data_IF_177403956941
#
_entry.id   IF_177403956941
#
_cell.length_a   1.000
_cell.length_b   1.000
_cell.length_c   1.000
_cell.angle_alpha   90.00
_cell.angle_beta   90.00
_cell.angle_gamma   90.00
#
_symmetry.space_group_name_H-M   'P 1'
#
loop_
_entity.id
_entity.type
_entity.pdbx_description
1 polymer ?
#
# COMPACT_ATOMS: atom_id res chain seq x y z
N UNK A 1 40.18 -20.37 -30.20
CA UNK A 1 39.65 -18.84 -29.70
C UNK A 1 38.25 -18.63 -29.79
N UNK A 2 37.49 -18.42 -31.35
CA UNK A 2 36.60 -17.74 -31.42
C UNK A 2 35.63 -18.79 -30.73
N UNK A 3 35.22 -20.44 -29.91
CA UNK A 3 34.63 -20.70 -28.95
C UNK A 3 34.41 -20.06 -27.49
N UNK A 4 35.71 -19.47 -26.97
CA UNK A 4 36.10 -18.84 -25.83
C UNK A 4 35.47 -17.60 -25.37
N UNK A 5 35.26 -16.68 -26.92
CA UNK A 5 34.89 -15.53 -27.12
C UNK A 5 33.64 -15.49 -26.98
N UNK A 6 32.72 -16.46 -27.71
CA UNK A 6 31.35 -16.72 -27.95
C UNK A 6 30.70 -16.82 -26.74
N UNK A 7 31.61 -17.62 -25.76
CA UNK A 7 31.02 -18.32 -23.92
C UNK A 7 31.23 -16.95 -23.21
N UNK A 8 32.10 -16.39 -23.49
CA UNK A 8 32.23 -14.94 -22.73
C UNK A 8 31.08 -13.99 -23.24
N UNK A 9 31.03 -13.80 -24.55
CA UNK A 9 29.80 -13.05 -24.81
C UNK A 9 28.43 -13.54 -24.20
N UNK A 10 28.19 -14.71 -24.27
CA UNK A 10 27.05 -14.66 -23.62
C UNK A 10 27.02 -14.95 -21.98
N UNK A 11 27.60 -15.21 -21.49
CA UNK A 11 27.88 -14.74 -19.94
C UNK A 11 27.64 -13.46 -19.72
N UNK A 12 28.25 -12.59 -20.60
CA UNK A 12 28.13 -11.18 -20.10
C UNK A 12 26.72 -10.39 -20.83
N UNK A 13 26.03 -10.73 -21.67
CA UNK A 13 24.61 -10.99 -21.98
C UNK A 13 23.72 -11.16 -20.57
N UNK A 14 23.87 -12.35 -20.58
CA UNK A 14 23.20 -13.03 -19.08
C UNK A 14 23.25 -12.17 -17.89
N UNK A 15 24.42 -11.90 -17.43
CA UNK A 15 24.36 -11.30 -16.32
C UNK A 15 23.73 -10.04 -15.92
N UNK A 16 23.27 -9.11 -17.28
CA UNK A 16 22.04 -8.13 -16.21
C UNK A 16 20.33 -8.47 -16.11
N UNK A 17 20.65 -9.68 -16.87
CA UNK A 17 19.28 -10.04 -16.31
C UNK A 17 18.90 -10.91 -14.83
N UNK A 18 20.06 -10.97 -14.66
CA UNK A 18 20.11 -11.43 -13.09
C UNK A 18 20.32 -10.56 -11.93
N UNK A 19 19.95 -9.01 -12.37
CA UNK A 19 19.96 -7.99 -11.59
C UNK A 19 18.43 -7.20 -12.21
N UNK A 20 17.36 -7.96 -12.94
CA UNK A 20 16.17 -7.15 -13.00
C UNK A 20 15.51 -7.37 -11.70
N UNK A 21 15.74 -6.46 -10.54
CA UNK A 21 14.76 -6.61 -9.71
C UNK A 21 13.38 -5.45 -9.62
N UNK A 22 12.37 -5.62 -9.31
CA UNK A 22 11.27 -4.96 -8.78
C UNK A 22 11.68 -3.58 -8.14
N UNK A 23 12.51 -2.91 -8.39
CA UNK A 23 12.48 -1.82 -7.37
C UNK A 23 11.19 -0.66 -7.47
N UNK A 24 9.94 -1.26 -7.26
CA UNK A 24 9.20 -0.04 -7.14
C UNK A 24 8.06 -1.23 -6.71
N UNK A 25 7.51 -0.90 -5.17
CA UNK A 25 6.31 -1.81 -4.88
C UNK A 25 5.25 -0.81 -4.48
N UNK A 26 4.26 -1.36 -4.70
CA UNK A 26 2.86 -0.42 -4.77
C UNK A 26 1.72 -1.23 -4.20
N UNK A 27 1.22 -1.06 -2.80
CA UNK A 27 -0.10 -1.13 -1.96
C UNK A 27 -1.39 -0.59 -1.91
N UNK A 28 -2.70 -0.67 -2.37
CA UNK A 28 -3.39 0.07 -2.58
C UNK A 28 -4.45 -0.67 -1.45
N UNK A 29 -5.01 -0.01 -0.78
CA UNK A 29 -6.24 -0.43 0.15
C UNK A 29 -7.83 -0.37 -0.59
N UNK A 30 -7.54 1.07 -1.46
CA UNK A 30 -8.98 1.07 -2.10
C UNK A 30 -9.53 2.26 -1.84
N UNK A 31 -9.01 2.91 -0.66
CA UNK A 31 -9.76 4.33 -0.05
C UNK A 31 -9.07 5.46 -1.48
N UNK A 32 -9.79 6.57 -1.12
CA UNK A 32 -9.62 7.51 -2.33
C UNK A 32 -8.68 8.07 -1.38
N UNK A 33 -7.49 8.56 -2.10
CA UNK A 33 -6.21 9.42 -2.02
C UNK A 33 -6.46 10.60 -1.77
N UNK A 34 -5.84 11.06 -0.33
CA UNK A 34 -5.73 12.63 -0.22
C UNK A 34 -4.56 13.03 -0.53
N UNK A 35 -4.41 14.72 -0.56
CA UNK A 35 -3.57 15.32 -0.46
C UNK A 35 -2.72 15.20 0.71
N UNK A 36 -2.86 14.41 1.62
CA UNK A 36 -1.72 14.12 2.91
C UNK A 36 -0.55 13.29 2.42
N UNK A 37 0.37 13.40 2.26
CA UNK A 37 1.51 12.20 2.17
C UNK A 37 2.77 12.32 2.94
N UNK A 38 2.89 11.30 3.96
CA UNK A 38 4.05 11.51 4.41
C UNK A 38 5.16 10.36 3.96
N UNK A 39 6.30 11.02 3.87
CA UNK A 39 7.57 10.31 3.07
C UNK A 39 8.43 10.13 3.76
N UNK A 40 9.09 8.74 3.71
CA UNK A 40 10.85 8.14 4.54
C UNK A 40 11.46 8.14 3.33
N UNK A 41 12.49 9.08 3.27
CA UNK A 41 13.17 9.05 2.01
C UNK A 41 14.55 7.89 2.30
N UNK A 42 14.53 7.57 3.47
CA UNK A 42 15.90 6.61 3.83
C UNK A 42 15.26 5.55 4.87
N UNK A 43 14.66 4.72 4.39
CA UNK A 43 14.47 3.55 5.71
C UNK A 43 15.02 2.75 5.47
N UNK A 44 15.80 1.90 6.76
CA UNK A 44 17.22 1.10 6.43
C UNK A 44 16.89 -0.27 6.65
N UNK A 45 17.42 -0.83 5.60
CA UNK A 45 17.26 -2.39 5.57
C UNK A 45 19.00 -2.76 5.32
N UNK A 46 18.89 -3.98 5.49
CA UNK A 46 20.35 -4.58 5.11
C UNK A 46 20.17 -5.89 4.40
N UNK A 47 21.60 -6.48 3.94
CA UNK A 47 21.44 -7.30 3.82
C UNK A 47 20.75 -7.56 2.21
N UNK A 48 20.86 -6.78 1.27
CA UNK A 48 19.71 -6.89 0.25
C UNK A 48 18.10 -6.83 0.28
N UNK A 49 18.04 -6.42 1.99
CA UNK A 49 16.52 -6.16 1.98
C UNK A 49 15.95 -7.54 2.99
N UNK A 50 17.07 -8.34 3.14
CA UNK A 50 17.17 -9.83 4.32
C UNK A 50 16.15 -8.87 5.52
N UNK A 51 17.05 -8.18 6.12
CA UNK A 51 16.66 -7.50 6.75
C UNK A 51 15.72 -6.34 6.76
N UNK A 52 14.31 -6.25 7.42
CA UNK A 52 13.46 -5.13 6.82
C UNK A 52 13.84 -4.04 7.64
N UNK A 53 13.05 -2.95 7.15
CA UNK A 53 13.08 -1.50 7.86
C UNK A 53 12.20 -1.64 9.17
N UNK A 54 12.73 -0.45 9.82
CA UNK A 54 11.85 -0.39 11.07
C UNK A 54 10.18 -0.01 10.61
N UNK A 55 9.54 -0.53 11.12
CA UNK A 55 7.96 -0.41 11.09
C UNK A 55 7.65 1.52 10.84
N UNK A 56 6.89 1.35 9.93
CA UNK A 56 6.06 2.75 9.70
C UNK A 56 5.00 2.73 10.30
N UNK A 57 5.02 3.77 11.40
CA UNK A 57 3.41 3.79 12.15
C UNK A 57 2.49 4.50 11.29
N UNK A 58 1.81 4.20 9.93
CA UNK A 58 1.20 5.10 9.54
C UNK A 58 -0.50 5.79 10.05
N UNK A 59 -0.61 5.02 10.71
CA UNK A 59 -1.52 5.49 11.83
C UNK A 59 -1.15 7.02 12.37
N UNK A 60 -0.30 7.33 13.00
CA UNK A 60 0.18 8.50 13.54
C UNK A 60 0.31 9.31 12.60
N UNK A 61 -0.12 9.25 11.16
CA UNK A 61 0.08 10.28 9.88
C UNK A 61 -0.88 10.65 9.94
N UNK A 62 -1.55 9.45 10.09
CA UNK A 62 -2.77 9.59 8.31
C UNK A 62 -4.35 8.96 9.34
N UNK A 63 -4.79 10.10 9.63
CA UNK A 63 -5.75 9.84 11.07
C UNK A 63 -7.08 8.76 10.14
N UNK A 64 -7.68 8.95 9.11
CA UNK A 64 -8.39 8.30 8.03
C UNK A 64 -8.38 7.08 7.92
N UNK A 65 -6.58 6.89 8.02
CA UNK A 65 -6.42 5.79 7.03
C UNK A 65 -5.47 5.99 6.08
N UNK A 66 -4.72 4.58 5.47
CA UNK A 66 -4.27 4.60 4.34
C UNK A 66 -4.32 4.33 3.27
N UNK A 67 -4.63 5.37 2.25
CA UNK A 67 -5.04 4.61 0.71
C UNK A 67 -3.69 4.08 -0.22
N UNK A 68 -2.29 4.28 -0.15
CA UNK A 68 -1.50 3.81 -0.67
C UNK A 68 -0.25 3.64 0.09
N UNK A 69 0.45 2.80 -0.52
CA UNK A 69 1.62 2.80 0.38
C UNK A 69 2.73 2.24 -0.83
N UNK A 70 3.80 3.04 -1.16
CA UNK A 70 4.97 3.33 -2.48
C UNK A 70 6.15 2.78 -1.54
N UNK A 71 6.56 1.58 -2.02
CA UNK A 71 8.20 1.51 -1.80
C UNK A 71 8.83 1.49 -2.69
N UNK A 72 9.79 2.65 -3.36
CA UNK A 72 10.96 2.65 -4.01
C UNK A 72 12.13 2.41 -3.73
N UNK A 73 12.90 2.10 -4.64
CA UNK A 73 14.52 2.77 -4.54
C UNK A 73 14.92 4.24 -5.46
N UNK A 74 15.18 5.30 -4.90
CA UNK A 74 16.04 6.38 -5.17
C UNK A 74 17.04 6.00 -5.73
N UNK A 75 17.44 6.97 -6.56
CA UNK A 75 19.05 6.63 -7.21
C UNK A 75 19.95 7.10 -6.16
N UNK A 76 19.94 7.94 -5.26
CA UNK A 76 20.77 7.53 -3.86
C UNK A 76 20.90 6.70 -2.90
N UNK A 77 19.45 5.72 -3.18
CA UNK A 77 19.33 4.97 -2.21
C UNK A 77 19.94 3.26 -3.18
N UNK A 78 19.94 3.26 -4.43
CA UNK A 78 21.15 2.36 -5.04
C UNK A 78 22.17 2.81 -5.59
N UNK A 79 22.64 3.87 -5.12
CA UNK A 79 23.92 4.59 -5.16
C UNK A 79 24.72 3.85 -3.43
N UNK A 80 24.03 4.11 -2.47
CA UNK A 80 24.24 3.77 -1.23
C UNK A 80 24.84 1.84 -1.39
N UNK A 81 23.68 1.33 -1.91
CA UNK A 81 23.57 -0.19 -1.80
C UNK A 81 24.78 -0.50 -3.01
N UNK A 82 25.06 0.98 -3.80
CA UNK A 82 26.29 -0.02 -4.64
C UNK A 82 27.68 -0.24 -4.14
N UNK A 83 27.62 1.31 -3.50
CA UNK A 83 28.84 1.83 -2.32
C UNK A 83 29.21 0.58 -1.70
N UNK A 84 27.93 -0.15 -0.71
CA UNK A 84 27.81 -1.14 0.21
C UNK A 84 27.89 -2.40 -0.02
N UNK A 85 28.25 -3.25 -1.22
CA UNK A 85 27.59 -4.05 -1.79
C UNK A 85 26.76 -4.76 -1.49
N UNK A 86 25.48 -3.63 -1.39
CA UNK A 86 24.09 -4.12 -0.79
C UNK A 86 24.12 -4.72 0.63
N UNK A 87 25.29 -4.31 1.20
CA UNK A 87 24.77 -4.30 2.97
C UNK A 87 24.00 -3.57 3.29
N UNK A 88 24.01 -2.56 2.88
CA UNK A 88 23.47 -1.45 3.44
C UNK A 88 21.85 -0.81 2.38
N UNK A 89 21.11 -1.68 2.65
CA UNK A 89 20.24 -1.51 1.48
C UNK A 89 18.58 -0.77 1.95
N UNK A 90 19.00 0.96 1.77
CA UNK A 90 17.92 1.61 1.84
C UNK A 90 17.02 1.80 0.83
N UNK A 91 15.67 2.14 1.69
CA UNK A 91 14.80 2.55 0.06
C UNK A 91 14.16 3.17 0.99
N UNK A 92 12.97 4.03 -0.05
CA UNK A 92 12.18 5.00 0.40
C UNK A 92 10.82 4.49 0.30
N UNK A 93 9.46 5.22 1.60
CA UNK A 93 8.85 4.55 1.62
C UNK A 93 7.54 6.14 1.33
N UNK A 94 6.85 6.10 0.32
CA UNK A 94 5.78 6.94 0.97
C UNK A 94 4.11 6.46 1.12
N UNK A 95 3.83 6.99 2.04
CA UNK A 95 2.76 6.51 2.46
C UNK A 95 1.16 8.07 1.95
N UNK A 96 0.54 7.61 1.22
CA UNK A 96 -0.32 8.16 1.08
C UNK A 96 -1.71 8.07 1.74
N UNK A 97 -2.09 9.50 2.73
CA UNK A 97 -3.24 9.06 3.72
C UNK A 97 -4.85 9.06 2.64
N UNK A 98 -5.65 8.29 3.54
CA UNK A 98 -7.07 8.34 2.83
C UNK A 98 -7.98 10.07 3.13
N UNK A 99 -8.58 10.25 1.85
CA UNK A 99 -9.49 11.18 2.34
C UNK A 99 -10.43 11.11 2.99
N UNK A 100 -10.64 10.35 3.16
CA UNK A 100 -11.89 9.48 3.99
C UNK A 100 -11.82 8.26 5.30
N UNK A 101 -12.04 8.42 5.91
CA UNK A 101 -11.93 6.63 6.90
C UNK A 101 -12.50 5.53 6.69
N UNK A 102 -13.66 5.61 5.43
CA UNK A 102 -14.13 4.45 4.95
C UNK A 102 -13.89 4.00 3.30
N UNK A 103 -12.95 2.83 3.28
CA UNK A 103 -12.87 2.26 1.92
C UNK A 103 -13.59 1.94 1.21
N UNK A 104 -15.36 1.99 1.65
CA UNK A 104 -16.31 1.37 0.78
C UNK A 104 -17.56 2.63 0.25
N UNK A 105 -17.54 3.48 0.82
CA UNK A 105 -18.45 4.64 0.11
C UNK A 105 -18.31 4.55 -0.97
N UNK A 106 -19.00 3.70 -2.24
CA UNK A 106 -18.86 3.79 -3.60
C UNK A 106 -19.73 5.21 -3.63
N UNK A 107 -19.83 6.00 -4.34
CA UNK A 107 -20.29 7.49 -4.79
C UNK A 107 -22.02 7.22 -4.32
N UNK A 108 -22.67 6.11 -4.69
CA UNK A 108 -23.93 5.55 -5.52
C UNK A 108 -23.89 4.50 -4.05
N UNK A 109 -23.17 4.24 -2.98
CA UNK A 109 -23.76 3.70 -2.12
C UNK A 109 -24.60 4.15 -0.65
N UNK A 110 -25.83 3.58 -0.31
CA UNK A 110 -26.78 4.30 0.86
C UNK A 110 -25.77 3.85 2.12
N UNK A 111 -26.19 5.01 2.86
CA UNK A 111 -25.54 4.40 4.50
C UNK A 111 -26.82 4.66 5.18
N UNK A 112 -27.45 3.88 6.43
CA UNK A 112 -28.67 4.24 7.24
C UNK A 112 -27.62 4.54 8.45
N UNK A 113 -27.55 6.25 9.32
CA UNK A 113 -27.28 6.21 10.36
C UNK A 113 -28.18 5.75 11.40
N UNK A 114 -27.46 5.26 12.42
CA UNK A 114 -28.01 5.11 13.50
C UNK A 114 -27.42 5.20 14.60
N UNK A 115 -28.09 6.13 15.72
CA UNK A 115 -27.65 6.45 16.68
C UNK A 115 -26.76 5.49 17.70
N UNK A 116 -25.21 5.90 18.17
CA UNK A 116 -24.70 5.34 19.24
C UNK A 116 -25.56 5.26 20.47
N UNK A 117 -26.15 3.68 21.20
CA UNK A 117 -27.01 3.69 22.08
C UNK A 117 -28.20 3.63 21.61
N UNK A 118 -28.93 3.81 20.12
CA UNK A 118 -30.32 2.80 20.13
C UNK A 118 -30.40 1.77 20.51
N UNK A 119 -31.91 1.30 21.10
CA UNK A 119 -32.12 -0.07 21.31
C UNK A 119 -31.97 -0.98 20.50
N UNK A 120 -32.33 -2.35 20.59
CA UNK A 120 -31.90 -3.28 20.04
C UNK A 120 -32.67 -3.77 18.59
N UNK A 121 -33.95 -3.25 19.06
CA UNK A 121 -34.82 -3.00 18.06
C UNK A 121 -34.77 -2.15 17.14
N UNK A 122 -34.27 -1.22 16.81
CA UNK A 122 -33.69 0.22 16.44
C UNK A 122 -32.60 0.01 15.12
N UNK A 123 -31.65 -0.87 16.09
CA UNK A 123 -30.52 -1.55 15.09
C UNK A 123 -31.05 -2.52 14.38
N UNK A 124 -31.48 -3.83 15.46
CA UNK A 124 -32.52 -4.66 13.97
C UNK A 124 -33.29 -3.96 13.10
N UNK A 125 -33.74 -2.74 12.88
CA UNK A 125 -34.73 -2.70 12.09
C UNK A 125 -33.69 -2.11 10.98
N UNK A 126 -33.05 -1.58 11.61
CA UNK A 126 -32.01 -0.82 10.21
C UNK A 126 -30.79 -1.84 9.23
N UNK A 127 -30.82 -2.70 10.55
CA UNK A 127 -30.37 -4.18 9.41
C UNK A 127 -31.08 -4.67 8.82
N UNK A 128 -32.20 -4.95 8.68
CA UNK A 128 -33.66 -4.95 8.02
C UNK A 128 -33.22 -4.64 6.80
N UNK A 129 -33.94 -3.25 7.06
CA UNK A 129 -33.99 -2.25 6.41
C UNK A 129 -32.24 -2.52 5.03
N UNK A 130 -31.29 -2.57 5.82
CA UNK A 130 -30.49 -2.68 4.95
C UNK A 130 -29.96 -3.42 3.67
N UNK A 131 -30.68 -4.82 4.44
CA UNK A 131 -30.44 -6.15 3.78
C UNK A 131 -31.38 -6.05 2.37
N UNK A 132 -32.76 -5.67 2.49
CA UNK A 132 -33.68 -5.47 1.84
C UNK A 132 -33.17 -4.29 0.56
N UNK A 133 -33.13 -3.28 0.81
CA UNK A 133 -32.30 -2.11 0.11
C UNK A 133 -31.14 -2.48 -0.84
N UNK A 134 -30.30 -3.36 -0.06
CA UNK A 134 -29.57 -3.99 -0.78
C UNK A 134 -29.58 -5.10 -1.79
N UNK A 135 -30.75 -6.11 -1.54
CA UNK A 135 -31.08 -6.85 -2.37
C UNK A 135 -31.93 -6.21 -3.66
N UNK A 136 -32.83 -5.25 -3.16
CA UNK A 136 -33.41 -4.44 -4.67
C UNK A 136 -31.92 -3.93 -5.61
N UNK A 137 -31.37 -2.95 -4.61
CA UNK A 137 -30.26 -2.14 -5.82
C UNK A 137 -28.96 -2.76 -5.93
N UNK A 138 -29.11 -3.61 -5.93
CA UNK A 138 -27.35 -4.92 -6.11
C UNK A 138 -26.26 -4.13 -5.68
N UNK A 139 -26.72 -2.96 -4.62
CA UNK A 139 -25.44 -2.73 -4.22
C UNK A 139 -25.26 -2.98 -2.87
N UNK A 140 -23.54 -2.59 -2.10
CA UNK A 140 -23.69 -2.35 -0.53
C UNK A 140 -24.38 -1.70 -0.27
N UNK A 141 -25.30 -1.47 1.07
CA UNK A 141 -25.51 -0.53 1.93
C UNK A 141 -25.19 -0.57 3.63
N UNK A 142 -24.35 0.17 3.74
CA UNK A 142 -23.83 0.97 5.17
C UNK A 142 -24.91 1.22 6.58
N UNK A 143 -24.47 0.04 7.37
CA UNK A 143 -25.22 0.85 8.66
C UNK A 143 -23.67 1.40 9.95
N UNK A 144 -24.06 2.76 9.60
CA UNK A 144 -23.26 3.68 10.41
C UNK A 144 -23.76 4.19 12.03
N UNK A 145 -22.96 4.17 13.18
CA UNK A 145 -22.99 4.19 14.59
C UNK A 145 -22.63 5.57 14.51
N UNK A 146 -23.18 6.20 14.77
CA UNK A 146 -23.00 8.07 14.87
C UNK A 146 -23.12 8.29 16.56
#
# INVERSE_FOLDING_TARGET
MIKFMKKQLVLLLALPILFTGCYHAQITTGLQSSNEVYQQAWAHSFIGGLVPPNIVNAEQHCTNGVARVETRLSFLNMLAQFVTLSLYSPMEITVTCAASPRADLHPDSKTLEVPKNSETEIVLGAFNDAVKLSAESKQPVYVSFQ
#
